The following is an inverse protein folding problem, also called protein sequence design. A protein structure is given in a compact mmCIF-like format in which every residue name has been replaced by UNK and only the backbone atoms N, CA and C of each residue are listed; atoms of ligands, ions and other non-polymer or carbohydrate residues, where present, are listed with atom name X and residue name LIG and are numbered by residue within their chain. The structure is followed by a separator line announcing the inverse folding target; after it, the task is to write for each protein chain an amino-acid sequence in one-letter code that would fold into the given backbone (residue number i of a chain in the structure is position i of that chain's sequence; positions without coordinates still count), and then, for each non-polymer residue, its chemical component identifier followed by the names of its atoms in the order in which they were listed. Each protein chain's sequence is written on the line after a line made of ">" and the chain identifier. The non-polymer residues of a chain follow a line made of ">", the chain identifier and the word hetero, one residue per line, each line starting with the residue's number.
data_IF_431954192218
#
_entry.id   IF_431954192218
#
_cell.length_a   1.000
_cell.length_b   1.000
_cell.length_c   1.000
_cell.angle_alpha   90.00
_cell.angle_beta   90.00
_cell.angle_gamma   90.00
#
_symmetry.space_group_name_H-M   'P 1'
#
loop_
_entity.id
_entity.type
_entity.pdbx_description
1 polymer ?
#
# COMPACT_ATOMS: atom_id res chain seq x y z
N UNK A 1 16.20 18.27 -17.79
CA UNK A 1 17.43 17.31 -17.26
C UNK A 1 16.84 17.24 -15.97
N UNK A 2 16.15 16.23 -15.33
CA UNK A 2 15.96 15.65 -14.16
C UNK A 2 17.01 15.32 -12.98
N UNK A 3 16.70 16.60 -12.08
CA UNK A 3 17.55 16.27 -10.89
C UNK A 3 16.77 15.35 -9.82
N UNK A 4 16.96 14.33 -10.21
CA UNK A 4 16.39 12.96 -9.14
C UNK A 4 17.29 12.94 -7.96
N UNK A 5 17.06 13.51 -6.83
CA UNK A 5 17.83 13.57 -6.16
C UNK A 5 18.57 12.18 -5.42
N UNK A 6 20.01 12.23 -6.08
CA UNK A 6 20.46 11.09 -5.71
C UNK A 6 20.32 10.57 -4.77
N UNK A 7 20.67 11.42 -3.37
CA UNK A 7 20.80 11.02 -2.22
C UNK A 7 20.07 10.00 -1.53
N UNK A 8 18.55 10.12 -1.75
CA UNK A 8 17.93 9.35 -0.71
C UNK A 8 17.30 8.16 -1.68
N UNK A 9 17.44 7.77 -3.20
CA UNK A 9 17.52 6.61 -4.25
C UNK A 9 17.92 5.57 -3.47
N UNK A 10 19.36 5.40 -3.14
CA UNK A 10 19.54 4.50 -2.38
C UNK A 10 19.52 3.52 -1.16
N UNK A 11 18.49 3.01 -1.30
CA UNK A 11 18.31 2.38 0.04
C UNK A 11 19.43 1.79 0.86
N UNK A 12 21.40 1.83 0.49
CA UNK A 12 22.05 0.98 1.00
C UNK A 12 22.62 1.80 2.09
N UNK A 13 22.92 3.19 1.97
CA UNK A 13 23.57 4.49 2.52
C UNK A 13 23.39 4.62 3.74
N UNK A 14 22.37 4.98 3.80
CA UNK A 14 21.82 5.29 5.06
C UNK A 14 20.79 4.91 5.77
N UNK A 15 21.00 4.50 7.13
CA UNK A 15 20.30 3.99 7.65
C UNK A 15 18.94 4.77 8.97
N UNK A 16 18.14 4.54 8.90
CA UNK A 16 16.67 5.50 9.61
C UNK A 16 18.04 5.73 10.93
N UNK A 17 18.81 5.79 11.70
CA UNK A 17 19.30 6.42 12.97
C UNK A 17 19.88 7.38 12.42
N UNK A 18 20.48 7.63 11.01
CA UNK A 18 21.73 8.29 10.52
C UNK A 18 20.81 10.22 9.82
N UNK A 19 19.75 9.89 10.00
CA UNK A 19 18.90 11.40 9.28
C UNK A 19 17.47 11.17 10.27
N UNK A 20 17.12 12.73 10.33
CA UNK A 20 15.99 12.79 10.58
C UNK A 20 15.31 13.81 9.84
N UNK A 21 14.45 13.27 9.65
CA UNK A 21 13.53 14.68 8.53
C UNK A 21 12.28 15.08 8.93
N UNK A 22 12.17 16.27 9.26
CA UNK A 22 10.75 16.55 9.70
C UNK A 22 9.80 17.04 8.32
N UNK A 23 8.51 15.74 8.78
CA UNK A 23 7.24 15.68 8.04
C UNK A 23 6.66 16.72 7.66
N UNK A 24 6.42 17.69 7.84
CA UNK A 24 5.48 18.79 8.24
C UNK A 24 5.49 20.32 7.52
N UNK A 25 6.81 20.40 6.80
CA UNK A 25 7.13 21.28 6.02
C UNK A 25 6.42 20.75 4.70
N UNK A 26 6.98 19.35 4.41
CA UNK A 26 6.65 18.17 3.23
C UNK A 26 5.14 18.43 3.27
N UNK A 27 4.19 18.08 4.05
CA UNK A 27 3.25 18.06 4.01
C UNK A 27 2.38 19.25 3.86
N UNK A 28 3.17 20.18 4.04
CA UNK A 28 2.01 21.59 4.41
C UNK A 28 2.52 22.15 2.53
N UNK A 29 3.46 21.89 1.79
CA UNK A 29 3.66 22.27 0.47
C UNK A 29 3.07 20.85 -0.14
N UNK A 30 2.86 19.88 -0.29
CA UNK A 30 2.08 18.79 -0.60
C UNK A 30 0.66 19.26 -0.52
N UNK A 31 0.36 19.45 0.77
CA UNK A 31 -1.35 20.12 0.35
C UNK A 31 -1.31 21.37 -0.53
N UNK A 32 -0.60 22.46 -0.34
CA UNK A 32 -0.96 23.79 -1.28
C UNK A 32 -0.36 23.00 -2.67
N UNK A 33 0.18 21.92 -3.06
CA UNK A 33 0.26 21.74 -4.44
C UNK A 33 -0.55 21.14 -5.12
N UNK A 34 -1.42 20.45 -4.12
CA UNK A 34 -2.33 19.14 -4.78
C UNK A 34 -3.56 19.82 -4.05
N UNK A 35 -4.31 20.57 -3.47
CA UNK A 35 -5.29 20.54 -3.47
C UNK A 35 -5.73 22.41 -2.79
N UNK A 36 -4.83 23.28 -3.37
CA UNK A 36 -5.30 24.73 -3.09
C UNK A 36 -5.44 25.34 -4.59
N UNK A 37 -5.67 24.13 -5.48
CA UNK A 37 -5.83 24.74 -6.82
C UNK A 37 -5.07 25.49 -7.19
N UNK A 38 -4.04 25.86 -6.72
CA UNK A 38 -2.95 27.51 -7.34
C UNK A 38 -3.01 27.65 -9.30
N UNK A 39 -2.91 26.25 -9.45
CA UNK A 39 -3.11 26.94 -11.23
C UNK A 39 -4.33 27.39 -11.65
N UNK A 40 -5.49 26.39 -10.93
CA UNK A 40 -6.84 27.09 -11.84
C UNK A 40 -6.81 28.64 -11.05
N UNK A 41 -6.51 28.79 -9.90
CA UNK A 41 -7.11 30.60 -9.32
C UNK A 41 -5.72 31.30 -9.95
N UNK A 42 -4.48 30.67 -10.89
CA UNK A 42 -3.68 31.64 -12.05
C UNK A 42 -3.02 32.22 -11.08
N UNK A 43 -2.57 31.67 -9.27
CA UNK A 43 -1.88 32.17 -8.23
C UNK A 43 -0.45 31.56 -8.46
N UNK A 44 0.10 30.51 -9.54
CA UNK A 44 1.21 29.90 -10.06
C UNK A 44 1.61 28.68 -10.74
N UNK A 45 1.65 28.64 -11.89
CA UNK A 45 2.06 27.79 -12.99
C UNK A 45 2.93 26.62 -12.66
N UNK A 46 2.45 25.51 -12.00
CA UNK A 46 3.61 24.20 -11.65
C UNK A 46 4.20 23.87 -13.36
N UNK A 47 5.33 23.50 -12.80
CA UNK A 47 6.19 22.97 -13.96
C UNK A 47 5.24 21.41 -14.18
N UNK A 48 5.61 20.68 -15.13
CA UNK A 48 4.80 19.53 -16.12
C UNK A 48 5.76 18.10 -14.32
N UNK A 49 4.79 17.97 -13.97
CA UNK A 49 5.61 16.35 -13.60
C UNK A 49 5.92 16.87 -11.84
N UNK A 50 5.61 17.95 -11.84
CA UNK A 50 6.17 18.36 -9.87
C UNK A 50 5.61 17.87 -8.83
N UNK A 51 4.45 17.84 -9.15
CA UNK A 51 3.42 16.79 -8.48
C UNK A 51 3.72 15.16 -8.08
N UNK A 52 4.35 14.42 -9.18
CA UNK A 52 4.94 13.07 -9.05
C UNK A 52 6.20 13.01 -8.69
N UNK A 53 6.87 14.19 -8.88
CA UNK A 53 8.49 14.24 -8.63
C UNK A 53 8.55 14.50 -6.88
N UNK A 54 7.61 15.07 -6.62
CA UNK A 54 7.12 15.52 -4.85
C UNK A 54 6.78 14.15 -4.23
N UNK A 55 5.85 13.53 -5.04
CA UNK A 55 4.93 12.59 -4.29
C UNK A 55 6.33 11.05 -4.15
N UNK A 56 6.99 11.03 -5.06
CA UNK A 56 8.86 10.38 -5.47
C UNK A 56 9.01 10.85 -4.33
N UNK A 57 9.45 11.65 -4.20
CA UNK A 57 10.13 12.04 -2.95
C UNK A 57 9.88 12.11 -1.52
N UNK A 58 8.87 12.62 -1.19
CA UNK A 58 8.10 12.18 0.04
C UNK A 58 8.34 10.41 0.46
N UNK A 59 7.78 9.93 -0.75
CA UNK A 59 7.86 8.37 -0.64
C UNK A 59 9.50 7.62 -0.01
N UNK A 60 10.06 8.77 -0.62
CA UNK A 60 11.69 8.32 0.47
C UNK A 60 12.26 9.07 1.49
N UNK A 61 11.85 9.97 1.53
CA UNK A 61 12.09 10.79 3.06
C UNK A 61 11.22 10.26 3.87
N UNK A 62 10.05 9.93 4.05
CA UNK A 62 9.05 9.10 4.95
C UNK A 62 10.13 8.21 5.98
N UNK A 63 10.53 7.67 5.57
CA UNK A 63 11.87 6.40 5.82
C UNK A 63 12.42 6.68 7.17
N UNK A 64 12.75 8.48 7.10
CA UNK A 64 13.99 9.17 8.19
C UNK A 64 12.17 10.34 8.89
N UNK A 65 11.54 9.98 8.72
CA UNK A 65 10.85 10.90 9.63
C UNK A 65 10.64 10.24 11.37
N UNK A 66 10.31 10.81 11.91
CA UNK A 66 10.55 10.99 13.58
C UNK A 66 9.86 9.63 14.04
N UNK A 67 9.61 9.28 14.91
CA UNK A 67 8.87 8.15 15.79
C UNK A 67 7.62 9.28 16.23
N UNK A 68 7.78 9.80 16.30
CA UNK A 68 5.90 10.83 16.85
C UNK A 68 5.56 11.09 15.44
N UNK A 69 5.67 10.51 14.59
CA UNK A 69 5.34 11.29 13.39
C UNK A 69 4.33 10.68 13.03
N UNK A 70 3.96 8.84 12.83
CA UNK A 70 2.68 8.16 12.55
C UNK A 70 1.45 9.06 13.51
N UNK A 71 1.58 9.31 14.99
CA UNK A 71 0.86 10.06 16.01
C UNK A 71 0.40 11.51 15.75
N UNK A 72 1.68 12.56 15.47
CA UNK A 72 1.06 13.69 14.88
C UNK A 72 0.28 12.95 13.37
N UNK A 73 0.46 12.55 12.56
CA UNK A 73 -0.22 12.42 11.60
C UNK A 73 -1.55 12.19 11.38
N UNK A 74 -1.89 11.02 12.44
CA UNK A 74 -3.18 10.40 13.24
C UNK A 74 -3.90 11.82 13.51
N UNK A 75 -3.35 12.51 14.30
CA UNK A 75 -4.31 13.55 14.46
C UNK A 75 -4.64 14.68 14.10
N UNK A 76 -3.92 15.36 12.79
CA UNK A 76 -4.21 15.97 12.35
C UNK A 76 -5.30 15.62 11.18
N UNK A 77 -5.20 14.58 10.46
CA UNK A 77 -5.91 13.64 9.52
C UNK A 77 -7.05 13.01 10.20
N UNK A 78 -7.75 12.43 11.54
CA UNK A 78 -8.52 11.79 11.64
C UNK A 78 -9.80 12.99 11.72
N UNK A 79 -9.47 14.51 11.83
CA UNK A 79 -10.78 15.04 11.70
C UNK A 79 -11.76 15.18 10.68
N UNK A 80 -10.11 14.87 9.43
CA UNK A 80 -10.71 14.93 8.13
C UNK A 80 -11.43 13.69 7.77
N UNK A 81 -11.54 12.71 8.79
CA UNK A 81 -12.56 11.30 8.70
C UNK A 81 -13.88 11.41 8.61
N UNK A 82 -14.80 12.37 8.20
CA UNK A 82 -15.89 12.49 7.62
C UNK A 82 -16.36 11.60 6.56
N UNK A 83 -17.50 10.84 6.89
CA UNK A 83 -17.99 9.77 6.05
C UNK A 83 -19.08 10.51 4.79
N UNK A 84 -19.35 11.50 5.44
CA UNK A 84 -20.53 12.41 4.43
C UNK A 84 -19.64 13.78 3.64
N UNK A 85 -18.06 13.44 4.17
CA UNK A 85 -16.93 14.06 3.04
C UNK A 85 -16.14 13.86 2.14
N UNK A 86 -15.46 14.46 0.88
CA UNK A 86 -14.98 13.83 0.30
C UNK A 86 -13.42 13.99 0.97
N UNK A 87 -13.38 15.13 2.32
CA UNK A 87 -12.29 14.93 2.89
C UNK A 87 -11.55 13.67 3.34
N UNK A 88 -12.27 12.16 3.71
CA UNK A 88 -11.94 11.56 4.02
C UNK A 88 -11.15 10.74 3.00
N UNK A 89 -11.12 10.99 1.61
CA UNK A 89 -10.63 10.84 0.75
C UNK A 89 -9.05 11.34 0.47
N UNK A 90 -9.07 12.81 0.93
CA UNK A 90 -7.94 13.08 1.45
C UNK A 90 -7.50 12.80 2.38
N UNK A 91 -7.83 12.63 3.24
CA UNK A 91 -7.13 11.76 4.73
C UNK A 91 -6.25 10.80 4.31
N UNK A 92 -6.96 9.59 3.80
CA UNK A 92 -6.46 8.62 3.74
C UNK A 92 -5.43 8.40 2.47
N UNK A 93 -5.36 9.40 1.22
CA UNK A 93 -4.08 9.31 0.45
C UNK A 93 -3.11 9.96 1.04
N UNK A 94 -3.50 11.29 2.18
CA UNK A 94 -2.23 11.92 2.83
C UNK A 94 -1.85 10.71 3.86
N UNK A 95 -2.56 9.87 4.35
CA UNK A 95 -2.29 8.45 5.29
C UNK A 95 -1.31 7.74 4.16
N UNK A 96 -1.61 7.32 2.88
CA UNK A 96 -0.99 6.48 2.13
C UNK A 96 0.67 7.21 1.90
N UNK A 97 0.44 8.16 2.07
CA UNK A 97 1.62 8.62 1.24
C UNK A 97 2.78 8.97 2.24
N UNK A 98 2.16 9.51 3.40
CA UNK A 98 3.06 10.23 4.05
C UNK A 98 3.32 9.45 5.52
N UNK A 99 2.62 8.20 6.07
CA UNK A 99 2.99 6.93 7.58
C UNK A 99 4.12 6.54 6.97
N UNK A 100 5.04 6.45 7.99
CA UNK A 100 6.47 5.43 8.10
C UNK A 100 5.93 4.53 8.93
N UNK A 101 6.63 3.48 8.05
CA UNK A 101 5.93 1.65 8.60
C UNK A 101 7.00 1.36 8.85
N UNK A 102 8.24 1.63 8.90
CA UNK A 102 9.78 0.88 8.74
C UNK A 102 10.52 1.27 9.97
N UNK A 103 9.72 1.18 11.18
CA UNK A 103 9.89 0.96 12.91
C UNK A 103 10.41 -0.16 12.85
N UNK A 104 11.05 -0.31 14.00
CA UNK A 104 11.34 -1.39 14.39
C UNK A 104 10.52 -2.41 15.31
N UNK A 105 10.06 -3.69 15.35
CA UNK A 105 8.93 -4.40 15.23
C UNK A 105 8.75 -3.65 17.05
N UNK A 106 9.60 -3.68 18.23
CA UNK A 106 9.60 -3.32 19.52
C UNK A 106 8.73 -1.89 19.28
N UNK A 107 8.82 -1.13 18.90
CA UNK A 107 7.96 0.30 18.60
C UNK A 107 6.97 0.08 17.64
N UNK A 108 6.62 -0.84 16.86
CA UNK A 108 5.39 -1.06 15.91
C UNK A 108 4.17 -1.03 17.05
N UNK A 109 4.39 -1.70 17.81
CA UNK A 109 3.16 -1.89 19.39
C UNK A 109 2.64 -0.51 19.49
N UNK A 110 4.05 1.00 19.87
CA UNK A 110 3.16 1.99 20.72
C UNK A 110 3.43 3.08 19.52
N UNK A 111 3.67 2.94 18.13
CA UNK A 111 3.81 4.47 17.85
C UNK A 111 3.55 3.48 16.17
N UNK A 112 3.48 2.58 16.05
CA UNK A 112 3.39 2.20 14.26
C UNK A 112 2.14 1.35 14.03
N UNK A 113 2.00 0.19 13.85
CA UNK A 113 0.38 -0.34 13.91
C UNK A 113 -0.21 -0.08 14.06
N UNK A 114 -0.42 -0.17 15.15
CA UNK A 114 -0.98 -0.41 16.50
C UNK A 114 -2.17 0.77 16.44
N UNK A 115 -1.80 2.11 16.46
CA UNK A 115 -2.17 3.39 16.55
C UNK A 115 -3.24 3.42 15.49
N UNK A 116 -3.40 2.24 14.09
CA UNK A 116 -3.97 3.13 12.79
C UNK A 116 -4.60 2.04 12.20
N UNK A 117 -4.05 0.05 12.54
CA UNK A 117 -4.32 -0.83 11.83
C UNK A 117 -5.91 -1.24 11.55
N UNK A 118 -6.37 -0.90 13.32
CA UNK A 118 -7.76 -1.81 13.31
C UNK A 118 -8.91 -0.45 13.01
N UNK A 119 -8.29 0.68 12.95
CA UNK A 119 -9.38 1.68 12.76
C UNK A 119 -9.33 1.89 10.68
N UNK A 120 -8.33 1.22 10.07
CA UNK A 120 -7.98 1.29 8.83
C UNK A 120 -8.64 -0.17 8.27
N UNK A 121 -8.59 -0.70 9.60
CA UNK A 121 -9.47 -2.41 8.98
C UNK A 121 -10.99 -2.28 8.96
N UNK A 122 -11.58 -1.29 10.51
CA UNK A 122 -12.49 -0.94 10.20
C UNK A 122 -13.07 -0.27 8.76
N UNK A 123 -12.74 0.26 8.64
CA UNK A 123 -13.05 1.54 7.09
C UNK A 123 -12.99 0.59 6.25
N UNK A 124 -11.83 -0.27 6.12
CA UNK A 124 -11.64 -1.09 4.81
C UNK A 124 -13.06 -1.76 5.01
N UNK A 125 -13.80 -2.81 6.32
CA UNK A 125 -14.53 -3.30 5.86
C UNK A 125 -15.94 -2.97 6.19
N UNK A 126 -16.21 -1.54 6.58
CA UNK A 126 -17.30 -0.92 6.68
C UNK A 126 -17.97 -0.78 5.64
N UNK A 127 -17.12 -0.32 4.51
CA UNK A 127 -17.87 0.04 3.31
C UNK A 127 -17.85 -0.67 2.52
N UNK A 128 -18.67 -1.54 1.64
CA UNK A 128 -18.76 -2.40 1.15
C UNK A 128 -18.98 -1.91 -0.45
N UNK A 129 -19.76 -1.12 -0.75
CA UNK A 129 -19.47 -0.26 -1.89
C UNK A 129 -19.16 0.41 -2.25
N UNK A 130 -18.44 0.66 -3.41
CA UNK A 130 -17.68 2.04 -4.09
C UNK A 130 -16.80 2.47 -2.85
N UNK A 131 -15.98 1.82 -1.58
CA UNK A 131 -15.36 2.08 -1.37
C UNK A 131 -13.88 3.27 -1.89
N UNK A 132 -14.28 4.39 -1.98
CA UNK A 132 -13.13 5.50 -2.46
C UNK A 132 -11.62 5.45 -1.28
N UNK A 133 -11.67 4.54 -0.04
CA UNK A 133 -10.66 4.83 0.64
C UNK A 133 -9.66 3.52 0.26
N UNK A 134 -10.78 2.11 0.30
CA UNK A 134 -10.14 1.00 0.26
C UNK A 134 -8.78 0.62 -0.74
N UNK A 135 -8.78 1.88 -1.60
CA UNK A 135 -7.44 1.51 -2.28
C UNK A 135 -6.70 2.17 -2.08
N UNK A 136 -6.60 2.75 -0.96
CA UNK A 136 -5.38 3.68 -0.34
C UNK A 136 -4.99 2.77 1.12
N UNK A 137 -5.97 2.50 1.96
CA UNK A 137 -6.17 1.22 3.08
C UNK A 137 -5.00 -0.06 2.36
N UNK A 138 -5.81 -0.96 1.49
CA UNK A 138 -4.58 -1.70 0.89
C UNK A 138 -3.46 -1.60 0.65
N UNK A 139 -3.15 -0.35 -0.17
CA UNK A 139 -1.90 -0.03 0.01
C UNK A 139 -0.80 -0.20 1.20
N UNK A 140 -1.21 0.49 2.13
CA UNK A 140 -0.85 1.06 3.27
C UNK A 140 -0.87 -0.93 4.13
N UNK A 141 -1.70 -1.63 4.09
CA UNK A 141 -1.25 -2.91 4.44
C UNK A 141 -0.36 -3.60 3.37
N UNK A 142 -0.24 -3.23 2.26
CA UNK A 142 0.67 -4.01 1.44
C UNK A 142 2.38 -3.15 1.88
N UNK A 143 2.09 -2.04 1.93
CA UNK A 143 3.40 -1.54 2.48
C UNK A 143 3.93 -1.61 3.86
N UNK A 144 3.06 -2.15 4.54
CA UNK A 144 3.57 -3.03 6.17
C UNK A 144 3.90 -4.33 6.05
N UNK A 145 2.84 -4.91 5.47
CA UNK A 145 3.91 -6.65 4.93
C UNK A 145 4.71 -6.57 3.88
N UNK A 146 5.20 -5.58 3.41
CA UNK A 146 6.58 -5.33 2.75
C UNK A 146 7.52 -5.22 3.43
N UNK A 147 7.61 -4.00 4.49
CA UNK A 147 8.77 -3.19 5.54
C UNK A 147 8.61 -4.10 6.75
N UNK A 148 7.68 -4.46 7.40
CA UNK A 148 7.63 -5.13 8.46
C UNK A 148 7.39 -6.55 8.22
N UNK A 149 7.58 -7.68 7.50
CA UNK A 149 7.24 -9.18 7.35
C UNK A 149 6.89 -9.50 8.87
N UNK A 150 5.63 -9.80 8.94
CA UNK A 150 5.44 -10.80 10.18
C UNK A 150 5.08 -10.02 11.10
N UNK A 151 4.99 -9.13 11.29
CA UNK A 151 4.38 -7.96 12.45
C UNK A 151 2.92 -8.11 12.48
N UNK A 152 2.01 -8.38 11.76
CA UNK A 152 0.59 -8.70 12.01
C UNK A 152 0.56 -9.59 11.77
N UNK A 153 -0.24 -10.11 12.90
CA UNK A 153 -1.09 -11.49 11.85
C UNK A 153 -2.66 -11.14 11.04
N UNK A 154 -2.37 -11.61 9.88
CA UNK A 154 -3.57 -11.49 9.08
C UNK A 154 -4.47 -12.69 8.85
N UNK A 155 -4.64 -13.37 9.86
CA UNK A 155 -5.34 -14.79 9.33
C UNK A 155 -6.76 -14.60 9.92
N UNK A 156 -7.44 -14.03 9.99
CA UNK A 156 -8.79 -13.39 10.81
C UNK A 156 -9.43 -12.63 9.70
N UNK A 157 -8.54 -11.84 8.58
CA UNK A 157 -8.42 -11.12 7.66
C UNK A 157 -8.90 -11.58 6.30
N UNK A 158 -7.89 -12.68 6.12
CA UNK A 158 -8.23 -13.35 5.04
C UNK A 158 -9.30 -13.53 4.37
N UNK A 159 -10.43 -14.09 4.81
CA UNK A 159 -11.77 -14.29 4.50
C UNK A 159 -12.64 -12.88 3.75
N UNK A 160 -12.16 -11.91 4.19
CA UNK A 160 -13.15 -10.48 3.83
C UNK A 160 -12.08 -10.53 2.66
N UNK A 161 -10.55 -10.56 2.37
CA UNK A 161 -10.07 -10.10 1.45
C UNK A 161 -10.35 -10.77 0.37
N UNK A 162 -9.92 -12.11 0.64
CA UNK A 162 -10.29 -13.26 -0.44
C UNK A 162 -11.97 -13.25 -0.87
N UNK A 163 -13.14 -12.74 -0.38
CA UNK A 163 -14.14 -12.30 -0.50
C UNK A 163 -14.51 -11.06 -1.78
N UNK A 164 -13.53 -10.27 -1.43
CA UNK A 164 -13.46 -8.60 -1.88
C UNK A 164 -12.86 -9.09 -3.08
N UNK A 165 -11.79 -9.84 -3.39
CA UNK A 165 -11.53 -10.54 -4.40
C UNK A 165 -11.94 -10.79 -5.35
N UNK A 166 -12.66 -12.47 -4.70
CA UNK A 166 -13.53 -12.58 -5.79
C UNK A 166 -15.01 -11.97 -6.18
N UNK A 167 -15.39 -11.22 -5.82
CA UNK A 167 -16.38 -10.53 -6.09
C UNK A 167 -15.80 -8.96 -7.14
N UNK A 168 -14.31 -8.74 -7.13
CA UNK A 168 -13.97 -8.04 -8.36
C UNK A 168 -13.74 -8.79 -9.28
N UNK A 169 -13.75 -10.02 -9.36
CA UNK A 169 -13.80 -10.93 -10.78
C UNK A 169 -14.85 -11.04 -11.58
N UNK A 170 -16.11 -10.55 -10.99
CA UNK A 170 -17.37 -10.40 -12.17
C UNK A 170 -17.46 -11.67 -12.40
N UNK A 171 -17.34 -13.16 -11.30
CA UNK A 171 -17.71 -14.22 -11.89
C UNK A 171 -19.25 -14.07 -12.31
N UNK A 172 -19.54 -14.49 -13.43
CA UNK A 172 -21.49 -14.50 -13.55
C UNK A 172 -22.10 -13.22 -13.52
N UNK A 173 -23.25 -13.39 -14.49
CA UNK A 173 -24.22 -11.69 -14.68
C UNK A 173 -25.10 -11.57 -13.28
N UNK A 174 -24.51 -11.66 -12.31
CA UNK A 174 -25.09 -10.95 -11.27
C UNK A 174 -25.08 -9.79 -11.12
N UNK A 175 -26.19 -8.83 -11.35
CA UNK A 175 -26.17 -7.77 -11.31
C UNK A 175 -26.18 -7.10 -9.79
N UNK A 176 -25.39 -5.78 -9.33
CA UNK A 176 -25.38 -5.78 -8.15
C UNK A 176 -24.26 -5.92 -7.02
N UNK A 177 -23.56 -7.08 -7.11
CA UNK A 177 -22.59 -7.58 -6.93
C UNK A 177 -21.11 -7.57 -7.12
N UNK A 178 -20.98 -6.68 -8.01
CA UNK A 178 -19.61 -6.23 -8.54
C UNK A 178 -18.84 -4.95 -8.05
N UNK A 179 -17.99 -5.65 -7.30
CA UNK A 179 -17.21 -4.27 -6.54
C UNK A 179 -16.03 -3.79 -6.98
N UNK A 180 -15.63 -2.97 -7.53
CA UNK A 180 -14.27 -2.30 -7.30
C UNK A 180 -13.17 -2.90 -6.78
N UNK A 181 -12.41 -3.52 -6.68
CA UNK A 181 -10.86 -4.17 -5.67
C UNK A 181 -9.83 -3.86 -6.57
N UNK A 182 -9.19 -3.42 -6.21
CA UNK A 182 -7.41 -2.94 -6.38
C UNK A 182 -7.10 -4.15 -6.44
N UNK A 183 -6.41 -4.96 -7.70
CA UNK A 183 -6.18 -6.14 -8.41
C UNK A 183 -5.36 -6.36 -7.93
N UNK A 184 -4.15 -4.85 -8.01
CA UNK A 184 -2.65 -4.88 -8.16
C UNK A 184 -2.02 -4.94 -6.13
N UNK A 185 -2.76 -4.14 -6.05
CA UNK A 185 -3.04 -4.20 -3.94
C UNK A 185 -2.99 -5.42 -3.68
N UNK A 186 -3.87 -6.08 -4.32
CA UNK A 186 -4.28 -7.65 -3.60
C UNK A 186 -3.38 -8.48 -4.06
N UNK A 187 -3.21 -8.69 -4.96
CA UNK A 187 -2.18 -9.65 -5.96
C UNK A 187 -0.90 -8.85 -4.75
N UNK A 188 -0.41 -8.17 -4.25
CA UNK A 188 0.57 -7.31 -3.88
C UNK A 188 0.74 -7.97 -2.26
N UNK A 189 -0.69 -7.63 -1.56
CA UNK A 189 -0.91 -8.04 -0.11
C UNK A 189 -0.74 -9.75 -0.20
N UNK A 190 -1.56 -10.63 -0.90
CA UNK A 190 -1.22 -11.75 -0.82
C UNK A 190 0.39 -12.45 -1.31
N UNK A 191 1.06 -11.75 -2.19
CA UNK A 191 2.05 -11.76 -2.25
C UNK A 191 3.08 -12.00 -0.94
N UNK A 192 2.91 -10.83 -0.09
CA UNK A 192 3.71 -10.28 1.15
C UNK A 192 3.37 -10.84 2.24
N UNK A 193 2.33 -11.07 2.09
CA UNK A 193 1.70 -12.32 3.31
C UNK A 193 1.77 -13.86 3.26
N UNK A 194 2.17 -14.01 2.34
CA UNK A 194 3.01 -15.33 1.87
C UNK A 194 3.93 -15.97 2.83
N UNK A 195 3.97 -17.00 3.51
CA UNK A 195 4.97 -17.27 4.22
C UNK A 195 5.55 -16.57 5.63
N UNK A 196 4.38 -16.18 6.25
CA UNK A 196 4.34 -15.05 7.63
C UNK A 196 3.57 -16.68 8.19
N UNK A 197 2.65 -16.11 9.30
CA UNK A 197 1.83 -17.24 9.57
C UNK A 197 0.79 -17.65 9.48
N UNK A 198 0.16 -16.84 8.53
CA UNK A 198 -1.20 -17.09 8.17
C UNK A 198 -0.61 -18.27 7.46
N UNK A 199 0.09 -18.46 6.33
CA UNK A 199 0.90 -19.14 4.74
C UNK A 199 -0.20 -20.14 4.76
N UNK A 200 -0.33 -21.01 5.74
CA UNK A 200 -1.17 -22.43 5.09
C UNK A 200 -2.88 -22.02 4.71
N UNK A 201 -3.35 -20.83 5.82
CA UNK A 201 -4.61 -20.62 5.63
C UNK A 201 -5.08 -19.50 4.61
N UNK A 202 -3.49 -19.39 4.09
CA UNK A 202 -3.52 -18.16 3.16
C UNK A 202 -3.03 -18.68 1.53
N UNK A 203 -2.69 -20.21 1.70
CA UNK A 203 -2.95 -21.06 0.25
C UNK A 203 -3.77 -22.12 0.36
N UNK A 204 -4.26 -21.97 0.96
CA UNK A 204 -5.72 -22.98 1.07
C UNK A 204 -6.48 -22.09 0.56
N UNK A 205 -6.96 -20.99 0.67
CA UNK A 205 -7.67 -19.96 0.15
C UNK A 205 -7.34 -19.60 -1.47
N UNK A 206 -6.09 -19.59 -1.81
CA UNK A 206 -5.48 -18.49 -2.54
C UNK A 206 -5.57 -20.43 -3.86
N UNK A 207 -5.62 -21.69 -3.75
CA UNK A 207 -6.18 -22.77 -4.29
C UNK A 207 -7.43 -22.83 -4.53
N UNK A 208 -8.26 -22.44 -3.45
CA UNK A 208 -9.78 -22.69 -3.57
C UNK A 208 -10.28 -21.38 -4.32
N UNK A 209 -9.86 -20.11 -4.53
CA UNK A 209 -9.75 -18.97 -5.65
C UNK A 209 -9.71 -20.02 -7.21
N UNK A 210 -7.97 -20.61 -7.32
CA UNK A 210 -7.96 -20.87 -8.60
C UNK A 210 -8.99 -22.00 -9.20
N UNK A 211 -9.43 -23.01 -8.43
CA UNK A 211 -10.46 -23.96 -8.33
C UNK A 211 -11.84 -23.35 -8.88
N UNK A 212 -11.97 -22.39 -8.04
CA UNK A 212 -13.00 -21.45 -8.67
C UNK A 212 -13.16 -20.82 -10.15
N UNK A 213 -11.88 -20.31 -10.23
CA UNK A 213 -11.69 -19.54 -12.04
C UNK A 213 -11.26 -20.32 -13.01
N UNK A 214 -10.69 -22.06 -12.83
CA UNK A 214 -10.22 -22.42 -13.03
C UNK A 214 -11.24 -22.72 -15.11
N UNK A 215 -12.57 -22.74 -14.52
CA UNK A 215 -13.88 -23.33 -15.44
C UNK A 215 -13.86 -21.77 -16.39
N UNK A 216 -13.53 -20.41 -15.94
CA UNK A 216 -13.46 -19.37 -16.40
C UNK A 216 -12.65 -18.64 -17.07
N UNK A 217 -11.25 -19.74 -16.96
CA UNK A 217 -10.30 -19.17 -17.52
C UNK A 217 -10.17 -19.94 -19.00
N UNK A 218 -10.91 -21.20 -19.42
CA UNK A 218 -11.03 -21.76 -20.06
C UNK A 218 -11.33 -20.33 -21.61
N UNK A 219 -10.77 -20.54 -22.70
CA UNK A 219 -10.85 -19.95 -24.15
C UNK A 219 -12.62 -19.81 -24.62
N UNK A 220 -13.43 -20.53 -24.59
CA UNK A 220 -14.56 -20.82 -24.64
C UNK A 220 -15.63 -19.91 -23.99
N UNK A 221 -14.98 -19.57 -22.57
CA UNK A 221 -15.76 -19.25 -21.92
C UNK A 221 -15.19 -17.84 -21.48
N UNK A 222 -14.69 -16.82 -22.32
CA UNK A 222 -14.53 -15.51 -22.61
C UNK A 222 -15.91 -14.63 -22.02
N UNK A 223 -15.93 -13.70 -21.55
CA UNK A 223 -16.84 -12.53 -21.25
C UNK A 223 -15.82 -11.61 -20.37
N UNK A 224 -16.69 -10.62 -19.67
CA UNK A 224 -16.26 -9.54 -18.80
C UNK A 224 -15.49 -10.15 -17.64
N UNK A 225 -15.16 -10.82 -16.90
CA UNK A 225 -14.42 -11.20 -16.09
C UNK A 225 -13.09 -12.06 -16.49
N UNK A 226 -12.88 -12.27 -17.32
CA UNK A 226 -11.78 -12.50 -18.42
C UNK A 226 -10.54 -11.68 -18.27
N UNK A 227 -10.77 -10.39 -18.69
CA UNK A 227 -9.77 -8.89 -17.80
C UNK A 227 -9.25 -9.13 -16.58
N UNK A 228 -10.31 -8.96 -15.90
CA UNK A 228 -9.63 -9.18 -14.37
C UNK A 228 -9.42 -10.27 -13.89
N UNK A 229 -9.62 -11.40 -14.24
CA UNK A 229 -8.95 -12.51 -14.21
C UNK A 229 -7.35 -12.69 -14.54
N UNK A 230 -7.39 -12.48 -15.62
CA UNK A 230 -5.55 -12.22 -16.55
C UNK A 230 -5.01 -10.71 -16.13
N UNK A 231 -5.59 -9.83 -15.27
CA UNK A 231 -4.61 -8.55 -14.45
C UNK A 231 -4.24 -9.20 -13.60
N UNK A 232 -5.36 -9.83 -12.72
CA UNK A 232 -5.08 -10.63 -11.70
C UNK A 232 -3.77 -11.98 -11.51
N UNK A 233 -4.27 -12.67 -12.57
CA UNK A 233 -3.15 -13.92 -12.57
C UNK A 233 -1.49 -13.12 -12.63
N UNK A 234 -1.45 -12.21 -14.16
CA UNK A 234 -0.24 -11.11 -14.63
C UNK A 234 0.29 -10.71 -13.44
N UNK A 235 -0.45 -10.08 -13.07
CA UNK A 235 -0.01 -8.90 -11.30
C UNK A 235 0.53 -9.92 -10.15
N UNK A 236 -0.50 -11.04 -10.31
CA UNK A 236 0.22 -11.92 -8.89
C UNK A 236 1.35 -12.97 -9.40
N UNK A 237 1.65 -12.33 -10.55
CA UNK A 237 2.97 -13.67 -11.12
C UNK A 237 4.20 -12.44 -11.09
N UNK A 238 3.91 -11.48 -11.30
CA UNK A 238 4.92 -10.17 -11.41
C UNK A 238 5.37 -9.70 -9.85
N UNK A 239 4.21 -9.80 -9.19
CA UNK A 239 4.69 -9.42 -7.35
C UNK A 239 5.25 -10.81 -6.88
N UNK A 240 5.53 -11.51 -7.32
CA UNK A 240 5.88 -12.85 -6.79
C UNK A 240 7.14 -12.57 -7.21
N UNK A 241 7.39 -12.68 -8.01
CA UNK A 241 9.27 -12.15 -8.95
C UNK A 241 9.85 -11.32 -8.40
N UNK A 242 8.71 -10.09 -7.46
CA UNK A 242 9.52 -9.14 -7.54
C UNK A 242 9.94 -9.30 -5.75
N UNK A 243 9.09 -10.46 -5.29
CA UNK A 243 9.28 -10.70 -3.73
C UNK A 243 10.59 -11.65 -3.94
N UNK A 244 10.57 -12.61 -4.75
CA UNK A 244 11.76 -13.73 -4.93
C UNK A 244 13.03 -12.80 -5.18
N UNK A 245 13.43 -12.11 -5.85
CA UNK A 245 14.28 -11.37 -6.48
C UNK A 245 14.33 -10.49 -5.67
N UNK A 246 14.02 -9.66 -4.52
CA UNK A 246 14.29 -9.37 -3.44
C UNK A 246 15.09 -9.82 -2.59
N UNK A 247 14.41 -10.89 -2.18
CA UNK A 247 14.51 -11.87 -0.92
C UNK A 247 16.26 -13.04 -1.35
N UNK A 248 16.42 -12.77 -2.82
CA UNK A 248 17.61 -13.33 -3.23
C UNK A 248 18.93 -12.33 -3.47
N UNK A 249 18.62 -11.19 -3.51
CA UNK A 249 19.71 -9.86 -4.06
C UNK A 249 19.72 -9.66 -2.43
N UNK A 250 19.17 -9.59 -1.43
CA UNK A 250 19.35 -9.56 -0.38
C UNK A 250 20.15 -10.65 0.64
N UNK A 251 19.82 -11.36 0.00
CA UNK A 251 20.87 -12.82 0.66
C UNK A 251 22.26 -12.41 0.14
N UNK A 252 22.39 -12.03 -1.29
CA UNK A 252 23.42 -11.85 -1.76
C UNK A 252 24.68 -10.29 -1.14
N UNK A 253 24.00 -10.01 -1.04
CA UNK A 253 24.17 -8.23 -0.24
C UNK A 253 24.59 -8.49 1.18
N UNK A 254 23.97 -9.26 1.77
CA UNK A 254 24.30 -9.93 3.31
C UNK A 254 25.57 -10.30 3.30
N UNK A 255 26.36 -10.85 2.52
CA UNK A 255 27.40 -11.45 2.29
C UNK A 255 28.78 -10.97 1.91
N UNK A 256 28.78 -9.38 2.22
CA UNK A 256 29.94 -8.84 1.89
C UNK A 256 29.88 -7.29 2.28
N UNK A 257 29.74 -7.69 3.79
CA UNK A 257 30.01 -6.48 4.91
C UNK A 257 31.01 -7.04 5.62
N UNK A 258 32.15 -7.45 6.03
CA UNK A 258 33.79 -7.45 6.54
C UNK A 258 33.92 -5.84 6.60
N UNK A 259 32.82 -5.16 7.62
CA UNK A 259 33.98 -3.26 7.76
C UNK A 259 35.07 -4.10 8.59
N UNK A 260 36.57 -3.91 8.18
CA UNK A 260 37.41 -3.17 8.53
C UNK A 260 37.37 -2.18 9.52
N UNK A 261 38.21 -2.13 10.83
CA UNK A 261 37.83 -1.50 12.02
C UNK A 261 37.81 0.01 11.90
#
# INVERSE_FOLDING_TARGET
>A
MVSQCPFFSKRDFLLRGDLEIDWRPLFELYVEVSYKNLEEDGIFLMPDGFRAELQAYISHARRYFSDDAPQQLLDELRPLMCVWDESIVRAWRLLELFMPMNLPPERQLTHGSSLWLDEAWHWFVTVENNNLVEGSILKMFVRLSVECPGSVDWSDKLDVVFTKLIRSFRLGNVVGLCQQFNLEGASGFITYVMGTECHDKLMSKLESVFLLVESYLHPSNHGMHTQNLLIFMNKLSLCLLSRVKRERMEKTSSKQRTFIK
#
